data_IF_561162390911
#
_entry.id   IF_561162390911
#
_cell.length_a   1.000
_cell.length_b   1.000
_cell.length_c   1.000
_cell.angle_alpha   90.00
_cell.angle_beta   90.00
_cell.angle_gamma   90.00
#
_symmetry.space_group_name_H-M   'P 1'
#
loop_
_entity.id
_entity.type
_entity.pdbx_description
1 polymer ?
#
# COMPACT_ATOMS: atom_id res chain seq x y z
N UNK A 1 22.35 0.43 1.95
CA UNK A 1 23.24 -0.18 2.02
C UNK A 1 24.19 -0.79 3.02
N UNK A 2 25.02 0.90 3.79
CA UNK A 2 25.15 0.59 4.89
C UNK A 2 24.55 -0.28 6.19
N UNK A 3 23.19 0.73 6.43
CA UNK A 3 22.22 0.23 7.37
C UNK A 3 21.94 -1.03 7.05
N UNK A 4 21.65 -1.97 6.03
CA UNK A 4 21.32 -3.12 6.44
C UNK A 4 22.62 -4.05 6.26
N UNK A 5 24.16 -3.66 6.16
CA UNK A 5 24.69 -4.05 6.40
C UNK A 5 25.26 -4.00 8.19
N UNK A 6 25.04 -3.19 8.50
CA UNK A 6 24.84 -2.50 10.35
C UNK A 6 24.04 -3.80 10.93
N UNK A 7 22.86 -3.87 10.27
CA UNK A 7 21.72 -4.75 10.63
C UNK A 7 21.92 -6.49 10.53
N UNK A 8 22.64 -6.84 9.72
CA UNK A 8 23.16 -8.05 9.64
C UNK A 8 24.44 -8.37 10.39
N UNK A 9 25.16 -7.30 10.92
CA UNK A 9 26.24 -7.57 11.64
C UNK A 9 25.83 -7.73 12.83
N UNK A 10 24.85 -6.95 13.34
CA UNK A 10 24.18 -6.84 14.77
C UNK A 10 23.63 -8.37 15.15
N UNK A 11 23.06 -8.92 14.12
CA UNK A 11 22.73 -10.33 13.83
C UNK A 11 23.57 -11.33 13.87
N UNK A 12 24.40 -11.24 13.40
CA UNK A 12 25.92 -12.24 13.29
C UNK A 12 26.55 -12.06 14.65
N UNK A 13 26.51 -10.74 15.45
CA UNK A 13 27.22 -10.88 16.71
C UNK A 13 26.65 -11.51 17.86
N UNK A 14 24.90 -11.91 17.63
CA UNK A 14 24.06 -12.47 18.51
C UNK A 14 24.21 -13.72 18.29
N UNK A 15 24.85 -14.58 17.47
CA UNK A 15 25.49 -15.91 16.84
C UNK A 15 24.25 -16.35 15.97
N UNK A 16 23.28 -15.33 15.50
CA UNK A 16 21.88 -15.98 14.86
C UNK A 16 22.95 -16.07 13.44
N UNK A 17 22.76 -17.92 12.70
CA UNK A 17 23.08 -18.50 11.73
C UNK A 17 21.59 -17.85 10.34
N UNK A 18 21.90 -18.15 9.23
CA UNK A 18 21.26 -18.25 7.78
C UNK A 18 20.29 -17.66 8.18
N UNK A 19 21.06 -16.07 8.39
CA UNK A 19 19.91 -14.60 8.39
C UNK A 19 19.41 -14.31 7.13
N UNK A 20 19.46 -14.80 6.05
CA UNK A 20 18.99 -14.40 5.08
C UNK A 20 17.93 -15.02 4.74
N UNK A 21 17.47 -16.45 4.93
CA UNK A 21 16.51 -17.09 4.66
C UNK A 21 15.61 -17.24 6.25
N UNK A 22 16.55 -16.76 7.29
CA UNK A 22 15.41 -16.66 8.49
C UNK A 22 15.31 -15.10 8.80
N UNK A 23 15.43 -14.63 8.46
CA UNK A 23 14.82 -12.90 8.75
C UNK A 23 14.08 -12.18 7.36
N UNK A 24 13.55 -11.07 7.33
CA UNK A 24 12.66 -9.87 7.07
C UNK A 24 13.02 -8.68 7.50
N UNK A 25 12.18 -7.62 6.76
CA UNK A 25 12.06 -6.45 6.96
C UNK A 25 10.53 -5.71 7.11
N UNK A 26 10.70 -5.09 8.38
CA UNK A 26 9.44 -4.58 8.11
C UNK A 26 9.69 -2.58 8.23
N UNK A 27 8.89 -2.69 7.67
CA UNK A 27 9.70 -0.92 7.20
C UNK A 27 8.26 -0.02 7.94
N UNK A 28 8.48 1.32 8.37
CA UNK A 28 7.23 2.42 8.69
C UNK A 28 7.67 3.50 8.10
N UNK A 29 6.97 4.05 7.31
CA UNK A 29 7.64 5.21 6.45
C UNK A 29 6.29 6.50 7.40
N UNK A 30 6.55 7.89 7.08
CA UNK A 30 5.91 8.73 7.09
C UNK A 30 4.89 8.42 5.98
N UNK A 31 3.94 8.66 6.02
CA UNK A 31 2.79 9.22 4.57
C UNK A 31 2.69 10.03 3.94
N UNK A 32 3.24 11.20 4.41
CA UNK A 32 2.86 12.48 3.94
C UNK A 32 4.43 12.97 3.12
N UNK A 33 5.46 12.66 3.25
CA UNK A 33 6.79 12.72 2.90
C UNK A 33 6.81 12.54 1.42
N UNK A 34 5.56 11.97 0.97
CA UNK A 34 6.10 12.01 -1.12
C UNK A 34 7.74 11.21 -1.53
N UNK A 35 7.89 10.87 0.03
CA UNK A 35 9.61 10.18 -0.65
C UNK A 35 9.50 8.55 -0.45
N UNK A 36 8.12 7.99 -0.68
CA UNK A 36 8.06 6.68 -0.05
C UNK A 36 8.58 6.00 -1.52
N UNK A 37 8.28 6.18 -2.82
CA UNK A 37 8.93 5.37 -3.68
C UNK A 37 10.31 5.38 -4.27
N UNK A 38 11.41 6.64 -3.84
CA UNK A 38 12.69 6.82 -3.69
C UNK A 38 13.28 5.57 -2.35
N UNK A 39 12.34 5.94 -1.34
CA UNK A 39 12.84 5.29 -0.18
C UNK A 39 13.00 3.91 -0.57
N UNK A 40 11.36 3.22 -1.12
CA UNK A 40 11.54 1.81 -1.24
C UNK A 40 12.48 1.00 -2.48
N UNK A 41 12.50 2.07 -3.56
CA UNK A 41 13.41 1.81 -4.45
C UNK A 41 14.87 1.44 -4.22
N UNK A 42 15.43 2.63 -2.95
CA UNK A 42 16.85 2.36 -2.16
C UNK A 42 16.59 1.21 -1.42
N UNK A 43 15.57 1.11 -0.74
CA UNK A 43 15.69 -0.14 0.00
C UNK A 43 15.68 -1.69 -0.56
N UNK A 44 14.79 -1.67 -1.72
CA UNK A 44 14.86 -2.69 -2.37
C UNK A 44 16.37 -2.95 -2.71
N UNK A 45 17.12 -2.42 -3.44
CA UNK A 45 18.30 -2.58 -4.04
C UNK A 45 19.46 -3.16 -2.73
N UNK A 46 19.18 -2.10 -1.81
CA UNK A 46 19.99 -2.56 -0.16
C UNK A 46 19.75 -3.97 0.29
N UNK A 47 18.55 -4.16 0.09
CA UNK A 47 17.86 -5.36 0.67
C UNK A 47 18.51 -6.44 0.32
N UNK A 48 19.14 -6.43 -0.84
CA UNK A 48 20.13 -8.18 -1.06
C UNK A 48 19.14 -9.36 -1.19
N UNK A 49 17.55 -8.99 -1.61
CA UNK A 49 16.74 -10.33 -1.96
C UNK A 49 16.35 -10.42 0.07
N UNK A 50 16.38 -9.93 0.83
CA UNK A 50 15.35 -9.65 1.94
C UNK A 50 14.22 -9.74 1.23
N UNK A 51 12.78 -10.26 2.15
CA UNK A 51 11.64 -9.95 1.75
C UNK A 51 11.30 -8.80 2.40
N UNK A 52 10.54 -7.72 1.89
CA UNK A 52 10.39 -6.66 3.15
C UNK A 52 8.91 -6.36 2.60
N UNK A 53 7.93 -5.92 3.63
CA UNK A 53 6.90 -4.90 3.25
C UNK A 53 6.67 -3.75 4.47
N UNK A 54 5.63 -3.38 4.53
CA UNK A 54 5.49 -2.29 5.68
C UNK A 54 4.47 -1.09 5.09
N UNK A 55 4.51 -0.10 5.70
CA UNK A 55 2.90 0.55 5.41
C UNK A 55 3.69 2.04 5.90
N UNK A 56 2.91 3.40 5.41
CA UNK A 56 2.84 4.54 5.70
C UNK A 56 2.51 4.90 6.62
N UNK A 57 2.48 5.79 7.95
CA UNK A 57 1.80 6.44 8.59
C UNK A 57 0.35 6.93 8.04
N UNK A 58 -0.39 7.20 8.56
CA UNK A 58 -1.60 7.62 8.16
C UNK A 58 -2.19 8.85 9.62
N UNK A 59 -3.21 9.91 9.31
CA UNK A 59 -3.70 10.87 10.24
C UNK A 59 -5.48 10.82 9.88
N UNK A 60 -5.57 9.57 9.19
CA UNK A 60 -7.29 9.53 9.28
C UNK A 60 -7.41 9.97 7.62
N UNK A 61 -8.62 10.91 7.58
CA UNK A 61 -9.08 11.71 6.78
C UNK A 61 -8.84 13.34 6.32
N UNK A 62 -7.36 13.52 7.34
CA UNK A 62 -7.36 14.96 8.06
C UNK A 62 -6.53 14.99 7.03
N UNK A 63 -5.41 14.48 6.60
CA UNK A 63 -3.80 14.38 5.39
C UNK A 63 -3.02 15.26 6.27
N UNK A 64 -2.86 15.98 7.07
CA UNK A 64 -2.24 16.86 7.87
C UNK A 64 -0.97 16.68 8.48
N UNK A 65 -0.64 15.54 9.38
CA UNK A 65 0.73 15.59 9.86
C UNK A 65 0.59 13.70 10.04
N UNK A 66 1.59 13.14 9.78
CA UNK A 66 1.88 11.91 9.91
C UNK A 66 3.13 11.64 10.53
N UNK A 67 3.85 10.89 11.40
CA UNK A 67 4.99 10.63 12.07
C UNK A 67 5.30 8.60 12.02
N UNK A 68 6.34 8.53 12.17
CA UNK A 68 7.33 7.59 12.62
C UNK A 68 7.61 7.50 13.88
N UNK A 69 7.47 6.54 14.96
CA UNK A 69 7.89 6.77 16.59
C UNK A 69 8.92 6.08 16.66
N UNK A 70 10.05 6.70 17.48
CA UNK A 70 11.20 5.80 17.48
C UNK A 70 12.06 6.20 18.79
N UNK A 71 12.21 5.60 19.88
CA UNK A 71 13.01 5.45 20.76
C UNK A 71 12.24 6.62 21.92
N UNK A 72 10.91 7.22 21.95
CA UNK A 72 10.28 8.19 22.61
C UNK A 72 10.28 9.39 21.97
N UNK A 73 10.29 9.25 21.01
CA UNK A 73 9.78 10.53 20.03
C UNK A 73 9.30 10.31 18.75
N UNK A 74 8.46 11.12 18.24
CA UNK A 74 7.93 11.29 17.11
C UNK A 74 8.50 11.45 15.90
N UNK A 75 9.38 11.60 14.90
CA UNK A 75 9.76 12.17 13.66
C UNK A 75 8.99 12.26 12.56
N UNK A 76 8.62 13.16 12.08
CA UNK A 76 8.53 13.53 10.47
C UNK A 76 9.41 12.75 9.51
N UNK A 77 8.94 13.30 8.30
CA UNK A 77 9.72 12.69 7.14
C UNK A 77 10.94 11.66 7.12
N UNK A 78 10.32 10.71 8.06
CA UNK A 78 11.16 9.71 8.45
C UNK A 78 11.00 8.84 8.10
N UNK A 79 11.63 7.25 7.84
CA UNK A 79 11.39 6.00 8.26
C UNK A 79 12.15 4.89 9.25
N UNK A 80 11.64 3.82 9.33
CA UNK A 80 12.59 2.90 9.98
C UNK A 80 12.86 1.60 9.25
N UNK A 81 13.46 1.15 9.74
CA UNK A 81 13.54 -0.32 9.18
C UNK A 81 13.86 -1.04 10.10
N UNK A 82 12.82 -1.97 10.54
CA UNK A 82 13.25 -3.27 11.14
C UNK A 82 13.58 -4.70 10.72
N UNK A 83 14.67 -5.27 11.31
CA UNK A 83 15.25 -6.47 10.49
C UNK A 83 14.81 -7.62 11.93
N UNK A 84 13.48 -8.59 11.22
CA UNK A 84 13.33 -9.61 12.13
C UNK A 84 14.00 -10.77 11.64
N UNK A 85 15.21 -11.63 12.93
CA UNK A 85 15.14 -12.67 12.49
C UNK A 85 14.66 -13.77 13.75
N UNK A 86 13.95 -14.64 12.75
CA UNK A 86 13.02 -15.63 13.13
C UNK A 86 13.82 -17.21 13.10
N UNK A 87 13.85 -18.24 14.26
CA UNK A 87 13.55 -19.75 13.54
C UNK A 87 12.39 -20.57 12.94
N UNK A 88 11.01 -19.66 13.32
CA UNK A 88 9.25 -20.06 13.25
C UNK A 88 9.67 -19.73 11.14
N UNK A 89 8.68 -20.73 10.62
CA UNK A 89 8.55 -20.21 9.23
C UNK A 89 7.48 -18.98 9.36
N UNK A 90 7.79 -18.05 7.96
CA UNK A 90 7.17 -17.09 8.02
C UNK A 90 6.96 -16.51 6.28
N UNK A 91 5.89 -15.94 6.03
CA UNK A 91 5.95 -15.54 4.51
C UNK A 91 5.44 -13.99 4.41
N UNK A 92 5.78 -13.46 3.76
CA UNK A 92 5.28 -12.03 3.55
C UNK A 92 4.34 -11.72 1.89
N UNK A 93 3.33 -11.52 2.20
CA UNK A 93 2.50 -11.63 0.91
C UNK A 93 1.69 -10.30 0.91
N UNK A 94 1.32 -10.27 -0.65
CA UNK A 94 0.01 -9.37 -0.31
C UNK A 94 -1.45 -10.08 -0.85
N UNK A 95 -2.34 -9.12 -0.85
CA UNK A 95 -3.60 -9.10 -1.12
C UNK A 95 -4.32 -8.20 -1.59
N UNK A 96 -5.00 -8.21 -2.73
CA UNK A 96 -5.86 -7.57 -3.58
C UNK A 96 -7.36 -8.04 -3.84
N UNK A 97 -8.38 -7.73 -4.01
CA UNK A 97 -9.63 -7.93 -4.65
C UNK A 97 -10.19 -7.22 -5.59
N UNK A 98 -9.50 -6.71 -6.61
CA UNK A 98 -9.65 -6.44 -8.33
C UNK A 98 -10.07 -7.66 -9.10
N UNK A 99 -11.47 -7.89 -9.12
CA UNK A 99 -12.04 -8.94 -9.77
C UNK A 99 -11.90 -8.12 -11.51
N UNK A 100 -12.44 -7.15 -12.24
CA UNK A 100 -12.20 -7.00 -13.52
C UNK A 100 -11.72 -5.94 -13.74
N UNK A 101 -10.86 -5.67 -14.80
CA UNK A 101 -10.39 -4.65 -15.33
C UNK A 101 -11.83 -4.00 -16.38
N UNK A 102 -11.57 -2.36 -16.35
CA UNK A 102 -12.85 -1.95 -17.22
C UNK A 102 -12.14 -0.66 -18.41
N UNK A 103 -12.43 0.23 -17.87
CA UNK A 103 -11.94 1.29 -18.89
C UNK A 103 -10.15 1.68 -18.60
N UNK A 104 -9.59 2.11 -19.66
CA UNK A 104 -8.28 2.48 -19.94
C UNK A 104 -8.25 4.06 -19.70
N UNK A 105 -7.51 4.52 -19.20
CA UNK A 105 -7.26 6.33 -19.18
C UNK A 105 -5.63 6.23 -19.14
N UNK A 106 -5.48 7.05 -20.42
CA UNK A 106 -4.19 7.70 -20.25
C UNK A 106 -3.67 8.70 -20.08
N UNK A 107 -2.41 8.93 -19.04
CA UNK A 107 -1.58 10.22 -18.32
C UNK A 107 -1.40 10.84 -19.56
N UNK A 108 -2.50 12.10 -19.69
CA UNK A 108 -1.21 12.69 -20.98
C UNK A 108 -0.40 14.00 -20.46
N UNK A 109 -0.73 14.49 -18.77
CA UNK A 109 -0.01 15.51 -18.40
C UNK A 109 -0.09 15.00 -16.86
N UNK A 110 1.07 15.21 -16.57
CA UNK A 110 0.93 14.75 -15.29
C UNK A 110 2.40 15.60 -14.58
N UNK A 111 2.92 15.45 -12.94
CA UNK A 111 3.89 15.74 -12.03
C UNK A 111 4.04 15.00 -11.05
N UNK A 112 4.88 13.53 -11.24
CA UNK A 112 5.54 12.49 -10.13
C UNK A 112 5.69 13.33 -8.81
N UNK A 113 6.34 13.98 -8.44
CA UNK A 113 6.93 15.12 -7.51
C UNK A 113 5.94 15.28 -6.66
N UNK A 114 5.03 15.83 -7.15
CA UNK A 114 3.60 16.38 -6.39
C UNK A 114 2.89 15.22 -6.44
N UNK A 115 2.93 13.99 -7.18
CA UNK A 115 1.64 13.01 -7.29
C UNK A 115 0.39 13.36 -8.03
N UNK A 116 0.67 14.66 -9.03
CA UNK A 116 -0.91 15.06 -9.42
C UNK A 116 -0.80 14.93 -10.69
N UNK A 117 -1.94 14.41 -11.71
CA UNK A 117 -2.23 13.84 -12.80
C UNK A 117 -3.37 15.21 -13.34
N UNK A 118 -2.71 16.05 -14.10
CA UNK A 118 -3.43 17.20 -14.38
C UNK A 118 -4.46 16.72 -15.53
N UNK A 119 -4.00 15.49 -16.76
CA UNK A 119 -4.51 15.19 -17.74
C UNK A 119 -4.78 13.78 -17.88
N UNK A 120 -5.96 12.98 -18.11
CA UNK A 120 -6.50 11.64 -18.51
C UNK A 120 -7.08 11.99 -19.81
N UNK A 121 -6.57 11.13 -21.22
CA UNK A 121 -7.01 11.25 -22.15
C UNK A 121 -7.03 12.51 -22.73
N UNK A 122 -6.43 13.58 -22.54
CA UNK A 122 -6.23 14.97 -23.21
C UNK A 122 -7.43 16.33 -22.18
N UNK A 123 -8.22 15.57 -21.36
CA UNK A 123 -9.14 16.60 -20.56
C UNK A 123 -8.51 16.21 -19.28
N UNK A 124 -9.25 17.47 -18.15
CA UNK A 124 -8.82 17.83 -17.41
C UNK A 124 -9.24 16.38 -15.89
N UNK A 125 -8.36 15.87 -14.84
CA UNK A 125 -8.01 14.76 -14.98
C UNK A 125 -9.37 14.09 -13.96
N UNK A 126 -9.95 15.57 -13.25
CA UNK A 126 -10.95 15.26 -12.65
C UNK A 126 -12.14 15.07 -13.22
N UNK A 127 -11.98 15.87 -14.48
CA UNK A 127 -13.72 15.86 -15.31
C UNK A 127 -13.58 14.20 -16.05
N UNK A 128 -12.99 14.17 -17.00
CA UNK A 128 -12.66 12.63 -17.12
C UNK A 128 -12.93 11.59 -16.34
N UNK A 129 -12.26 11.26 -15.18
CA UNK A 129 -12.87 10.44 -14.02
C UNK A 129 -14.52 10.51 -13.71
N UNK A 130 -14.53 12.18 -13.35
CA UNK A 130 -16.34 11.72 -12.90
C UNK A 130 -17.02 11.73 -14.13
N UNK A 131 -16.68 11.58 -15.29
CA UNK A 131 -17.42 11.13 -16.34
C UNK A 131 -17.19 9.60 -16.59
N UNK A 132 -16.13 9.09 -16.45
CA UNK A 132 -16.29 7.51 -16.30
C UNK A 132 -16.90 7.09 -15.23
N UNK A 133 -17.13 7.72 -14.03
CA UNK A 133 -18.27 6.85 -13.10
C UNK A 133 -19.79 7.88 -12.72
N UNK A 134 -19.82 8.46 -14.21
CA UNK A 134 -21.25 8.95 -14.91
C UNK A 134 -21.61 9.98 -13.46
N UNK A 135 -20.62 9.88 -13.21
CA UNK A 135 -20.67 11.38 -11.51
C UNK A 135 -20.29 12.61 -12.21
N UNK A 136 -21.19 13.99 -11.31
CA UNK A 136 -20.58 15.03 -11.39
C UNK A 136 -19.22 15.77 -10.52
N UNK A 137 -18.85 16.25 -10.50
CA UNK A 137 -17.54 16.33 -10.16
C UNK A 137 -17.05 16.75 -8.60
N UNK A 138 -18.01 17.45 -8.15
CA UNK A 138 -18.78 17.82 -7.09
C UNK A 138 -19.05 16.68 -5.94
N UNK A 139 -19.45 15.49 -6.68
CA UNK A 139 -19.70 14.56 -5.84
C UNK A 139 -18.96 13.34 -5.58
N UNK A 140 -17.75 13.69 -6.07
CA UNK A 140 -16.11 12.92 -6.04
C UNK A 140 -15.88 13.19 -4.95
N UNK A 141 -15.33 12.05 -3.77
CA UNK A 141 -15.47 12.30 -2.48
C UNK A 141 -13.87 10.94 -1.79
N UNK A 142 -13.42 10.85 -1.14
CA UNK A 142 -12.55 9.81 -0.48
C UNK A 142 -13.55 8.21 -0.58
N UNK A 143 -14.71 8.78 0.22
CA UNK A 143 -15.68 7.33 -0.07
C UNK A 143 -15.47 7.09 -1.40
N UNK A 144 -15.96 7.69 -2.44
CA UNK A 144 -15.75 7.37 -3.93
C UNK A 144 -14.71 6.71 -4.88
N UNK A 145 -13.75 7.36 -4.29
CA UNK A 145 -12.26 6.85 -4.38
C UNK A 145 -11.98 5.49 -3.92
N UNK A 146 -12.64 4.54 -2.83
CA UNK A 146 -12.50 3.78 -2.32
C UNK A 146 -13.06 2.88 -3.01
N UNK A 147 -14.18 3.20 -3.47
CA UNK A 147 -15.46 2.22 -4.34
C UNK A 147 -14.53 1.67 -5.92
N UNK A 148 -13.86 2.98 -6.29
CA UNK A 148 -13.68 3.19 -7.57
C UNK A 148 -12.48 2.95 -8.17
N UNK A 149 -11.25 2.20 -7.52
CA UNK A 149 -9.86 2.85 -7.53
C UNK A 149 -9.61 2.59 -9.11
N UNK A 150 -8.67 3.36 -9.53
CA UNK A 150 -8.34 3.17 -10.85
C UNK A 150 -6.62 2.36 -10.54
N UNK A 151 -6.26 1.32 -11.49
CA UNK A 151 -4.61 0.41 -11.44
C UNK A 151 -3.73 1.00 -12.81
N UNK A 152 -2.30 0.00 -12.37
CA UNK A 152 -1.48 0.28 -13.37
C UNK A 152 -1.31 -1.47 -13.53
N UNK A 153 -1.28 -1.34 -15.09
CA UNK A 153 -0.67 -3.60 -15.12
C UNK A 153 1.05 -3.56 -15.39
N UNK A 154 1.05 -4.13 -14.18
CA UNK A 154 2.90 -3.89 -14.04
C UNK A 154 2.73 -5.79 -14.26
N UNK A 155 3.53 -6.43 -15.45
CA UNK A 155 4.21 -7.94 -14.88
C UNK A 155 3.05 -8.68 -15.22
N UNK A 156 2.16 -8.17 -15.79
CA UNK A 156 0.68 -9.22 -16.24
C UNK A 156 -0.66 -9.12 -14.86
N UNK A 157 0.06 -8.15 -13.89
CA UNK A 157 -0.52 -7.99 -12.42
C UNK A 157 -1.42 -6.05 -12.52
N UNK A 158 -1.98 -6.64 -11.84
CA UNK A 158 -2.89 -5.17 -11.81
C UNK A 158 -2.68 -4.57 -10.17
N UNK A 159 -1.70 -3.52 -10.02
CA UNK A 159 -1.25 -2.88 -8.88
C UNK A 159 -2.38 -1.11 -8.63
N UNK A 160 -3.45 -0.85 -7.57
CA UNK A 160 -4.14 0.40 -7.43
C UNK A 160 -3.13 1.28 -7.16
N UNK A 161 -3.55 2.17 -8.11
CA UNK A 161 -2.99 3.64 -7.72
C UNK A 161 -4.43 4.56 -7.42
N UNK A 162 -4.75 4.69 -5.86
CA UNK A 162 -5.69 5.32 -5.50
C UNK A 162 -5.30 6.82 -5.40
N UNK A 163 -6.40 7.62 -5.71
CA UNK A 163 -6.63 8.65 -5.78
C UNK A 163 -7.18 9.69 -4.38
N UNK A 164 -6.14 10.84 -3.97
CA UNK A 164 -6.17 10.94 -2.70
C UNK A 164 -7.90 12.22 -2.50
N UNK A 165 -6.83 13.09 -3.33
CA UNK A 165 -8.04 14.55 -3.43
C UNK A 165 -8.42 14.78 -4.94
N UNK A 166 -9.10 15.75 -5.11
CA UNK A 166 -9.29 16.63 -6.30
C UNK A 166 -8.92 17.94 -5.89
N UNK A 167 -8.00 18.38 -7.33
CA UNK A 167 -7.54 20.15 -6.58
C UNK A 167 -8.81 20.94 -7.28
N UNK A 168 -9.69 21.80 -6.97
CA UNK A 168 -11.03 22.43 -7.68
C UNK A 168 -10.86 23.69 -8.53
N UNK A 169 -8.91 24.12 -8.56
CA UNK A 169 -8.44 25.04 -9.06
C UNK A 169 -8.27 24.85 -10.59
N UNK A 170 -7.54 23.77 -10.69
CA UNK A 170 -7.17 23.06 -12.34
C UNK A 170 -7.81 21.66 -12.90
N UNK A 171 -8.66 21.09 -11.63
CA UNK A 171 -9.31 20.26 -11.95
C UNK A 171 -8.59 18.46 -11.91
N UNK A 172 -7.45 18.78 -11.61
CA UNK A 172 -6.38 17.50 -11.32
C UNK A 172 -6.51 16.61 -10.26
N UNK A 173 -6.18 15.80 -10.47
CA UNK A 173 -5.92 14.64 -9.06
C UNK A 173 -4.92 14.33 -8.50
N UNK A 174 -5.00 14.54 -7.29
CA UNK A 174 -3.68 13.85 -6.55
C UNK A 174 -3.87 12.78 -6.33
N UNK A 175 -2.76 11.85 -6.19
CA UNK A 175 -2.55 10.37 -6.26
C UNK A 175 -1.72 10.13 -4.72
N UNK A 176 -2.11 8.77 -3.69
CA UNK A 176 -1.46 8.38 -2.56
C UNK A 176 0.42 7.82 -3.12
N UNK A 177 0.24 7.96 -4.53
CA UNK A 177 1.44 7.43 -4.86
C UNK A 177 1.73 8.37 -6.61
N UNK A 178 3.18 8.52 -6.76
CA UNK A 178 3.83 8.75 -8.05
C UNK A 178 2.74 7.89 -9.02
N UNK A 179 2.47 8.82 -10.30
CA UNK A 179 1.97 8.54 -11.71
C UNK A 179 2.95 9.28 -12.56
N UNK A 180 3.19 8.98 -13.86
CA UNK A 180 4.23 9.56 -14.44
C UNK A 180 3.09 9.96 -15.76
N UNK A 181 3.54 10.86 -16.44
CA UNK A 181 2.73 10.74 -18.21
C UNK A 181 3.26 9.84 -18.64
N UNK A 182 2.38 9.17 -19.80
CA UNK A 182 2.35 7.76 -20.73
C UNK A 182 2.09 6.42 -20.11
N UNK A 183 1.84 6.66 -18.35
CA UNK A 183 0.85 5.67 -18.23
C UNK A 183 -0.40 5.50 -18.16
N UNK A 184 -0.65 4.00 -18.56
CA UNK A 184 -2.07 3.48 -18.91
C UNK A 184 -2.79 3.12 -17.29
N UNK A 185 -3.75 4.03 -16.69
CA UNK A 185 -4.39 3.74 -15.67
C UNK A 185 -5.51 3.03 -16.08
N UNK A 186 -6.27 2.07 -15.60
CA UNK A 186 -7.43 1.22 -15.87
C UNK A 186 -8.17 1.11 -14.14
N UNK A 187 -9.56 1.79 -14.72
CA UNK A 187 -10.82 1.39 -14.27
C UNK A 187 -10.66 0.20 -13.72
N UNK A 188 -11.08 -0.16 -12.57
CA UNK A 188 -10.96 -2.01 -12.06
C UNK A 188 -12.52 -1.89 -10.98
N UNK A 189 -13.19 -3.10 -11.19
CA UNK A 189 -14.12 -3.63 -10.63
C UNK A 189 -13.72 -4.18 -9.35
N UNK A 190 -14.24 -3.90 -8.19
CA UNK A 190 -13.36 -4.55 -6.83
C UNK A 190 -14.67 -5.41 -6.88
N UNK A 191 -13.72 -6.90 -6.08
CA UNK A 191 -14.72 -8.25 -5.58
C UNK A 191 -14.79 -8.52 -3.98
N UNK A 192 -14.92 -9.33 -3.87
CA UNK A 192 -14.91 -9.74 -2.43
C UNK A 192 -13.69 -9.43 -1.93
N UNK A 193 -13.75 -8.48 -0.69
CA UNK A 193 -12.09 -8.61 -0.21
C UNK A 193 -11.91 -9.28 0.83
N UNK A 194 -12.24 -10.62 1.19
CA UNK A 194 -12.43 -11.53 2.41
C UNK A 194 -11.97 -12.73 1.49
N UNK A 195 -12.18 -13.11 0.42
CA UNK A 195 -11.82 -13.72 -0.25
C UNK A 195 -10.28 -14.15 -1.05
N UNK A 196 -9.93 -13.64 -1.19
CA UNK A 196 -7.91 -13.46 -1.59
C UNK A 196 -7.46 -13.95 0.06
N UNK A 197 -7.61 -13.12 0.58
CA UNK A 197 -7.23 -12.82 2.19
C UNK A 197 -7.67 -14.66 2.48
N UNK A 198 -8.78 -15.13 2.51
CA UNK A 198 -9.10 -16.44 3.57
C UNK A 198 -8.32 -17.11 2.44
N UNK A 199 -8.16 -16.87 1.26
CA UNK A 199 -7.56 -18.11 0.05
C UNK A 199 -6.17 -18.00 0.84
N UNK A 200 -5.46 -17.27 0.67
CA UNK A 200 -3.94 -17.30 1.07
C UNK A 200 -4.01 -18.02 2.34
N UNK A 201 -4.27 -17.46 3.89
CA UNK A 201 -4.35 -17.42 4.43
C UNK A 201 -4.31 -19.39 4.74
N UNK A 202 -5.19 -19.96 3.97
CA UNK A 202 -5.81 -21.26 4.50
C UNK A 202 -4.41 -21.66 3.53
N UNK A 203 -4.02 -21.40 2.39
CA UNK A 203 -2.69 -22.07 1.82
C UNK A 203 -1.25 -22.24 2.49
N UNK A 204 -1.36 -21.61 2.96
CA UNK A 204 -0.18 -20.93 4.44
C UNK A 204 -0.67 -21.83 5.77
N UNK A 205 -1.96 -21.90 6.02
CA UNK A 205 -2.43 -22.93 7.25
C UNK A 205 -1.68 -24.53 6.94
N UNK A 206 -2.21 -24.55 5.22
CA UNK A 206 -2.17 -26.12 5.37
C UNK A 206 -0.63 -26.37 4.96
N UNK A 207 0.18 -25.37 5.31
CA UNK A 207 1.72 -25.46 4.49
C UNK A 207 2.88 -25.65 5.86
N UNK A 208 2.22 -24.60 6.79
CA UNK A 208 2.73 -24.42 8.18
C UNK A 208 2.09 -24.58 9.29
N UNK A 209 0.71 -24.74 9.35
CA UNK A 209 -0.20 -25.06 10.01
C UNK A 209 -0.55 -23.25 10.49
N UNK A 210 -1.83 -23.43 11.41
CA UNK A 210 -2.57 -21.79 11.71
C UNK A 210 -1.17 -20.80 12.15
N UNK A 211 -1.04 -19.68 11.55
CA UNK A 211 -0.20 -18.65 12.19
C UNK A 211 -0.59 -18.15 13.52
N UNK A 212 0.69 -18.49 14.44
CA UNK A 212 0.64 -17.71 15.77
C UNK A 212 0.39 -15.89 15.40
N UNK A 213 0.84 -15.87 14.56
CA UNK A 213 0.64 -14.18 14.30
C UNK A 213 0.46 -13.91 12.79
N UNK A 214 -0.20 -12.89 11.97
CA UNK A 214 -0.07 -12.25 11.28
C UNK A 214 0.13 -10.77 11.06
N UNK A 215 0.69 -10.19 10.81
CA UNK A 215 0.82 -8.40 11.11
C UNK A 215 0.60 -8.13 9.30
N UNK A 216 -0.29 -7.31 9.88
CA UNK A 216 -1.08 -6.39 8.51
C UNK A 216 -0.49 -5.09 8.38
N UNK A 217 -0.25 -5.14 7.19
CA UNK A 217 -0.71 -3.32 6.50
C UNK A 217 -2.06 -3.39 6.26
N UNK A 218 -2.24 -2.02 6.29
CA UNK A 218 -3.70 -2.51 5.74
C UNK A 218 -4.24 -1.05 5.02
N UNK A 219 -4.54 -0.58 3.75
CA UNK A 219 -4.98 0.70 3.10
C UNK A 219 -5.92 1.36 4.41
N UNK A 220 -5.80 2.16 4.40
CA UNK A 220 -6.57 3.27 4.54
C UNK A 220 -8.23 3.41 3.87
N UNK A 221 -8.16 3.28 2.82
CA UNK A 221 -9.39 3.03 1.59
C UNK A 221 -10.13 1.89 1.86
N UNK A 222 -9.11 0.95 2.32
CA UNK A 222 -10.49 -0.16 2.43
C UNK A 222 -10.82 -0.39 3.50
N UNK A 223 -10.15 0.51 4.83
CA UNK A 223 -10.96 0.83 6.13
C UNK A 223 -12.31 1.24 5.47
N UNK A 224 -12.07 2.53 4.70
CA UNK A 224 -13.35 2.99 4.27
C UNK A 224 -14.35 1.80 3.61
N UNK A 225 -13.76 1.90 2.79
CA UNK A 225 -14.73 0.14 1.96
C UNK A 225 -15.17 -0.64 3.25
N UNK A 226 -14.65 -1.03 3.94
CA UNK A 226 -15.17 -1.22 5.12
C UNK A 226 -16.87 -1.31 5.34
N UNK A 227 -16.25 0.47 6.68
CA UNK A 227 -17.37 1.13 6.90
C UNK A 227 -18.32 1.33 6.30
N UNK A 228 -18.01 1.63 4.95
CA UNK A 228 -19.56 2.28 3.99
C UNK A 228 -20.02 0.34 3.35
N UNK A 229 -19.36 -0.60 3.53
CA UNK A 229 -20.13 -1.83 3.28
C UNK A 229 -20.87 -2.40 4.97
N UNK A 230 -20.16 -1.99 5.99
CA UNK A 230 -21.08 -2.52 6.49
C UNK A 230 -20.31 -4.09 7.25
N UNK A 231 -19.18 -4.13 7.23
CA UNK A 231 -18.15 -5.41 7.34
C UNK A 231 -16.97 -5.52 8.65
N UNK A 232 -17.26 -4.58 9.48
CA UNK A 232 -16.75 -4.42 10.62
C UNK A 232 -16.99 -6.01 11.48
N UNK A 233 -18.02 -6.47 11.21
CA UNK A 233 -17.95 -8.04 12.19
C UNK A 233 -17.06 -9.45 10.85
N UNK A 234 -17.29 -9.14 9.83
CA UNK A 234 -16.67 -10.14 9.33
C UNK A 234 -15.05 -9.54 9.27
N UNK A 235 -14.43 -8.66 9.22
CA UNK A 235 -13.64 -8.48 9.84
C UNK A 235 -12.74 -8.42 10.96
N UNK A 236 -13.40 -8.28 12.22
CA UNK A 236 -13.12 -8.43 13.40
C UNK A 236 -13.21 -10.80 13.72
N UNK A 237 -13.97 -11.63 12.40
CA UNK A 237 -14.13 -12.56 12.23
C UNK A 237 -12.90 -13.28 11.86
N UNK A 238 -12.54 -12.97 10.43
CA UNK A 238 -11.13 -12.66 10.00
C UNK A 238 -9.98 -13.12 10.73
N UNK A 239 -10.02 -11.58 11.36
CA UNK A 239 -9.00 -11.21 12.67
C UNK A 239 -8.45 -12.21 13.53
N UNK A 240 -9.73 -12.65 14.30
CA UNK A 240 -10.06 -13.88 15.32
C UNK A 240 -9.55 -14.77 14.49
N UNK A 241 -9.92 -15.50 13.29
CA UNK A 241 -9.43 -16.48 12.91
C UNK A 241 -8.26 -16.95 12.68
N UNK A 242 -7.33 -16.01 11.90
CA UNK A 242 -5.87 -16.09 11.93
C UNK A 242 -4.99 -15.18 12.78
N UNK A 243 -5.17 -14.62 13.84
CA UNK A 243 -4.63 -13.87 15.02
C UNK A 243 -4.14 -12.89 13.95
N UNK A 244 -4.91 -12.02 13.27
CA UNK A 244 -4.81 -10.68 12.25
C UNK A 244 -4.29 -9.88 13.35
N UNK A 245 -3.33 -8.89 13.37
CA UNK A 245 -3.18 -7.40 14.10
C UNK A 245 -1.95 -6.79 12.81
N UNK A 246 -2.74 -5.38 13.18
CA UNK A 246 -2.02 -4.39 12.33
C UNK A 246 -2.87 -3.29 12.32
N UNK A 247 -2.59 -2.24 11.60
CA UNK A 247 -2.81 -1.05 11.27
C UNK A 247 -3.06 -0.66 10.23
N UNK A 248 -3.74 0.26 10.01
CA UNK A 248 -4.05 1.01 8.54
C UNK A 248 -2.56 2.15 8.37
N UNK A 249 -2.95 1.88 7.01
CA UNK A 249 -1.80 3.20 6.30
C UNK A 249 -2.20 3.83 4.94
N UNK A 250 -1.16 4.97 4.53
CA UNK A 250 -1.75 5.75 3.27
C UNK A 250 -1.15 4.58 2.12
N UNK A 251 -0.12 4.03 2.35
CA UNK A 251 0.03 3.23 1.65
C UNK A 251 1.00 2.02 1.90
N UNK A 252 0.75 0.84 1.08
CA UNK A 252 1.50 0.22 1.72
C UNK A 252 2.45 -0.97 0.59
N UNK A 253 3.59 -1.53 1.16
CA UNK A 253 4.54 -2.06 -0.09
C UNK A 253 5.22 -3.18 0.60
N UNK A 254 5.41 -3.69 -0.89
CA UNK A 254 5.70 -5.26 -0.68
C UNK A 254 7.16 -5.39 -1.60
N UNK A 255 8.70 -6.18 -0.98
CA UNK A 255 9.63 -6.25 -1.95
C UNK A 255 9.84 -5.03 -2.80
N UNK A 256 10.03 -3.82 -2.53
CA UNK A 256 9.70 -2.55 -3.44
C UNK A 256 8.96 -1.91 -4.31
N UNK A 257 8.23 -2.70 -4.05
CA UNK A 257 6.50 -1.94 -4.69
C UNK A 257 6.11 -1.68 -3.74
N UNK A 258 5.58 0.40 -4.08
CA UNK A 258 4.25 0.56 -3.68
C UNK A 258 2.69 0.51 -4.31
N UNK A 259 2.20 -0.28 -3.22
CA UNK A 259 0.60 0.02 -2.91
C UNK A 259 -0.02 0.49 -2.53
N UNK A 260 -1.49 1.02 -2.78
CA UNK A 260 -2.46 1.54 -2.10
C UNK A 260 -3.43 0.33 -2.40
N UNK A 261 -4.25 0.40 -1.58
CA UNK A 261 -5.70 -0.86 -1.20
C UNK A 261 -5.44 -2.09 -1.50
#
# INVERSE_FOLDING_TARGET
QSTINTLVEQCQSKNLTDIKNNSFLLTLLDGLSSEEEQFLMTLNSAARGFSHFGGSAGDDIHLTKTYVYYKGQFFPDAAIVIMVTTVLPFSVFNCHHIKLPTEKLVVTAADPDSRTVFELNAEPAALEYAKLLNMELKDLSPEVFSLNPLAVKVGGQYYIRSIQKVNEVDFSLTFYCAVDIGIVLTAVEMGDMFEPVNKKLSEISLRYGKPELVLACDCFLRRLEVEQKGFEAQVKALNTKYNIAGFNTYGEHINGIHLNQ
#
